data_IF_484767851096
#
_entry.id   IF_484767851096
#
_cell.length_a   1.000
_cell.length_b   1.000
_cell.length_c   1.000
_cell.angle_alpha   90.00
_cell.angle_beta   90.00
_cell.angle_gamma   90.00
#
_symmetry.space_group_name_H-M   'P 1'
#
loop_
_entity.id
_entity.type
_entity.pdbx_description
1 polymer ?
#
# COMPACT_ATOMS: atom_id res chain seq x y z
N UNK A 1 0.04 5.41 -5.15
CA UNK A 1 -1.10 5.82 -5.16
C UNK A 1 -0.86 7.49 -5.30
N UNK A 2 -0.22 8.27 -4.94
CA UNK A 2 0.03 9.86 -5.17
C UNK A 2 -0.11 9.90 -6.91
N UNK A 3 0.47 9.05 -7.62
CA UNK A 3 0.29 9.18 -8.88
C UNK A 3 -0.55 8.41 -9.35
N UNK A 4 -1.91 8.18 -8.85
CA UNK A 4 -3.38 7.89 -9.27
C UNK A 4 -4.17 9.29 -9.29
N UNK A 5 -3.65 9.70 -8.18
CA UNK A 5 -3.96 11.25 -7.46
C UNK A 5 -4.12 12.08 -8.54
N UNK A 6 -2.81 12.47 -8.59
CA UNK A 6 -2.42 13.52 -9.35
C UNK A 6 -2.57 13.08 -11.34
N UNK A 7 -2.65 12.19 -11.70
CA UNK A 7 -2.78 12.01 -13.56
C UNK A 7 -5.01 12.23 -13.12
N UNK A 8 -5.46 11.30 -12.38
CA UNK A 8 -6.98 12.32 -12.40
C UNK A 8 -6.90 13.38 -12.36
N UNK A 9 -6.41 14.08 -11.24
CA UNK A 9 -6.82 16.07 -11.11
C UNK A 9 -5.82 16.93 -12.42
N UNK A 10 -4.99 15.92 -13.15
CA UNK A 10 -4.28 16.66 -14.36
C UNK A 10 -5.39 16.29 -15.85
N UNK A 11 -6.42 15.12 -15.02
CA UNK A 11 -7.41 14.67 -16.50
C UNK A 11 -6.87 13.81 -17.55
N UNK A 12 -5.54 13.74 -16.92
CA UNK A 12 -4.43 12.47 -17.88
C UNK A 12 -5.55 10.82 -17.58
N UNK A 13 -5.11 10.03 -18.26
CA UNK A 13 -5.75 8.58 -18.83
C UNK A 13 -5.05 8.00 -17.68
N UNK A 14 -6.36 7.50 -16.28
CA UNK A 14 -5.54 6.15 -15.64
C UNK A 14 -5.29 5.07 -16.04
N UNK A 15 -4.20 4.06 -15.35
CA UNK A 15 -4.44 3.02 -15.78
C UNK A 15 -5.39 2.14 -15.34
N UNK A 16 -5.75 0.92 -15.61
CA UNK A 16 -6.94 -0.02 -15.54
C UNK A 16 -7.34 -0.33 -14.55
N UNK A 17 -6.21 -0.38 -13.67
CA UNK A 17 -5.89 -1.01 -12.45
C UNK A 17 -4.46 -1.21 -11.94
N UNK A 18 -4.75 -0.38 -10.39
CA UNK A 18 -3.65 -0.69 -9.26
C UNK A 18 -3.40 -1.81 -8.25
N UNK A 19 -1.80 -1.79 -8.13
CA UNK A 19 -1.65 -3.03 -7.40
C UNK A 19 -0.51 -2.34 -6.56
N UNK A 20 -0.72 -2.64 -4.80
CA UNK A 20 -0.21 -1.81 -4.05
C UNK A 20 0.15 -3.38 -3.15
N UNK A 21 1.83 -3.21 -2.82
CA UNK A 21 2.59 -3.97 -2.14
C UNK A 21 3.07 -3.65 -1.14
N UNK A 22 2.15 -3.96 0.38
CA UNK A 22 3.17 -3.47 1.56
C UNK A 22 3.56 -1.89 1.55
N UNK A 23 1.99 -1.28 1.08
CA UNK A 23 2.23 0.42 0.61
C UNK A 23 2.79 1.15 1.75
N UNK A 24 3.31 2.27 2.27
CA UNK A 24 3.63 2.97 3.31
C UNK A 24 3.13 4.26 2.47
N UNK A 25 1.93 4.37 2.93
CA UNK A 25 1.04 5.76 2.74
C UNK A 25 0.68 7.13 3.83
N UNK A 26 1.28 6.92 5.03
CA UNK A 26 0.86 7.92 5.91
C UNK A 26 2.39 8.40 6.48
N UNK A 27 2.67 9.88 6.11
CA UNK A 27 3.67 9.92 6.48
C UNK A 27 3.95 10.35 8.43
N UNK A 28 2.82 10.34 8.53
CA UNK A 28 2.59 10.30 10.07
C UNK A 28 3.11 9.34 11.21
N UNK A 29 2.96 7.86 10.27
CA UNK A 29 3.03 7.11 11.21
C UNK A 29 2.62 6.86 12.27
N UNK A 30 0.74 6.96 12.41
CA UNK A 30 -0.17 6.68 13.23
C UNK A 30 -0.82 5.37 13.57
N UNK A 31 -0.50 4.24 12.59
CA UNK A 31 -1.19 3.21 12.33
C UNK A 31 -0.43 2.49 13.93
N UNK A 32 -1.68 1.96 14.38
CA UNK A 32 -1.30 0.60 15.26
C UNK A 32 -0.15 -0.10 15.31
N UNK A 33 -0.08 -0.32 14.11
CA UNK A 33 0.76 -1.65 13.70
C UNK A 33 2.43 -1.67 14.03
N UNK A 34 2.19 0.31 13.54
CA UNK A 34 3.73 0.73 14.06
C UNK A 34 4.46 0.39 15.64
N UNK A 35 3.55 0.13 16.70
CA UNK A 35 3.68 -0.05 18.15
C UNK A 35 3.35 -1.53 18.14
N UNK A 36 2.41 -2.44 17.92
CA UNK A 36 1.54 -3.46 18.18
C UNK A 36 2.77 -4.27 17.37
N UNK A 37 3.37 -4.32 15.99
CA UNK A 37 4.16 -5.35 14.99
C UNK A 37 5.37 -4.57 15.49
N UNK A 38 5.71 -3.85 16.14
CA UNK A 38 7.11 -3.83 16.41
C UNK A 38 8.61 -4.73 16.42
N UNK A 39 7.79 -6.18 17.64
CA UNK A 39 8.90 -7.06 18.49
C UNK A 39 8.84 -8.07 16.83
N UNK A 40 7.82 -8.17 15.74
CA UNK A 40 8.06 -9.22 14.92
C UNK A 40 8.25 -8.68 13.46
N UNK A 41 8.13 -7.19 13.27
CA UNK A 41 8.87 -6.67 11.92
C UNK A 41 10.37 -6.21 11.67
N UNK A 42 10.80 -6.87 10.86
CA UNK A 42 12.00 -7.21 11.00
C UNK A 42 12.83 -6.13 9.92
N UNK A 43 11.91 -6.20 8.92
CA UNK A 43 12.06 -5.33 7.57
C UNK A 43 12.40 -4.00 7.81
N UNK A 44 11.35 -3.08 8.19
CA UNK A 44 10.66 -2.21 8.48
C UNK A 44 10.37 -1.69 9.91
N UNK A 45 10.84 -0.65 10.39
CA UNK A 45 10.26 -0.82 11.99
C UNK A 45 10.07 1.31 12.23
N UNK A 46 9.24 0.99 12.92
CA UNK A 46 8.81 2.56 12.84
C UNK A 46 10.15 3.81 13.22
N UNK A 47 11.00 3.80 14.02
CA UNK A 47 12.06 4.81 13.31
C UNK A 47 12.65 4.73 12.10
N UNK A 48 13.04 3.72 12.17
CA UNK A 48 13.72 4.15 10.48
C UNK A 48 12.29 4.74 9.63
N UNK A 49 11.15 4.82 9.42
CA UNK A 49 9.59 5.08 8.85
C UNK A 49 10.26 6.63 9.37
N UNK A 50 10.10 6.83 10.82
CA UNK A 50 10.16 8.86 10.83
C UNK A 50 11.13 9.53 9.97
N UNK A 51 12.72 8.66 10.40
CA UNK A 51 13.51 9.43 9.79
C UNK A 51 13.63 9.52 8.40
N UNK A 52 12.95 8.38 7.61
CA UNK A 52 12.76 8.40 6.34
C UNK A 52 11.69 9.64 6.01
N UNK A 53 10.53 9.93 6.84
CA UNK A 53 9.24 10.57 6.23
C UNK A 53 10.37 11.73 6.76
N UNK A 54 10.90 12.35 7.97
CA UNK A 54 11.53 13.31 8.25
C UNK A 54 12.14 14.02 6.84
N UNK A 55 13.07 13.30 6.32
CA UNK A 55 13.91 13.11 5.56
C UNK A 55 12.90 13.54 4.13
N UNK A 56 12.12 12.95 3.85
CA UNK A 56 11.40 12.90 1.89
C UNK A 56 10.40 14.66 2.75
N UNK A 57 10.20 14.59 3.64
CA UNK A 57 8.90 15.81 3.79
C UNK A 57 9.96 17.10 3.83
N UNK A 58 11.45 17.09 3.95
CA UNK A 58 12.25 18.42 4.37
C UNK A 58 11.19 19.31 4.72
N UNK A 59 10.53 19.44 6.12
CA UNK A 59 9.35 20.55 6.92
C UNK A 59 8.38 20.34 5.97
N UNK A 60 7.79 19.65 4.91
CA UNK A 60 6.78 20.12 4.19
C UNK A 60 5.56 19.14 5.20
N UNK A 61 4.32 19.31 5.02
CA UNK A 61 3.23 18.73 5.84
C UNK A 61 2.94 16.97 5.50
N UNK A 62 3.17 16.56 6.60
CA UNK A 62 3.06 15.49 6.29
C UNK A 62 1.51 14.49 5.51
N UNK A 63 0.87 15.11 5.83
CA UNK A 63 -0.47 15.11 5.21
C UNK A 63 -0.81 15.96 3.80
N UNK A 64 0.33 15.75 2.89
CA UNK A 64 0.30 16.44 1.74
C UNK A 64 -0.23 15.00 0.91
N UNK A 65 -0.99 14.83 0.39
CA UNK A 65 -1.64 14.18 -0.38
C UNK A 65 -0.53 13.43 -1.38
N UNK A 66 0.37 14.21 -2.36
CA UNK A 66 1.50 13.61 -2.88
C UNK A 66 2.08 12.50 -2.02
N UNK A 67 2.33 13.17 -0.95
CA UNK A 67 3.30 12.71 0.13
C UNK A 67 2.54 11.78 0.69
N UNK A 68 1.88 11.90 1.43
CA UNK A 68 0.90 10.90 2.30
C UNK A 68 -0.53 10.57 1.79
N UNK A 69 -0.71 9.72 0.23
CA UNK A 69 -2.14 9.45 -0.64
C UNK A 69 -3.11 8.92 0.65
N UNK A 70 -3.23 8.33 1.75
CA UNK A 70 -3.91 8.33 2.85
C UNK A 70 -4.66 9.31 2.80
N UNK A 71 -4.30 10.36 3.02
CA UNK A 71 -4.81 11.62 3.55
C UNK A 71 -5.46 12.04 1.77
N UNK A 72 -5.50 12.13 1.19
CA UNK A 72 -6.35 12.08 -0.62
C UNK A 72 -7.67 11.99 -0.59
N UNK A 73 -8.29 12.64 -1.53
CA UNK A 73 -9.48 11.99 -2.34
C UNK A 73 -9.47 10.91 -2.99
N UNK A 74 -10.22 9.65 -2.69
CA UNK A 74 -9.90 8.28 -3.45
C UNK A 74 -10.79 8.16 -4.98
N UNK A 75 -11.66 9.10 -4.99
CA UNK A 75 -12.76 9.17 -5.75
C UNK A 75 -12.31 9.35 -6.99
N UNK A 76 -12.63 8.34 -8.12
CA UNK A 76 -12.77 8.19 -9.44
C UNK A 76 -11.21 7.80 -10.02
N UNK A 77 -10.34 7.24 -8.88
CA UNK A 77 -9.19 5.88 -9.06
C UNK A 77 -9.31 4.27 -9.82
N UNK A 78 -8.34 3.82 -10.33
CA UNK A 78 -9.07 2.49 -10.99
C UNK A 78 -8.81 1.75 -10.08
N UNK A 79 -9.34 0.42 -10.06
CA UNK A 79 -9.69 -0.97 -9.02
C UNK A 79 -8.15 -1.09 -8.48
N UNK A 80 -8.16 -0.93 -7.10
CA UNK A 80 -6.63 -1.97 -6.31
C UNK A 80 -6.88 -3.02 -5.95
N UNK A 81 -5.53 -3.52 -5.85
CA UNK A 81 -5.30 -4.95 -5.09
C UNK A 81 -4.37 -4.29 -4.36
N UNK A 82 -4.05 -5.00 -2.49
CA UNK A 82 -3.72 -4.69 -1.76
C UNK A 82 -2.89 -5.66 -1.03
N UNK A 83 -1.92 -5.86 -1.04
CA UNK A 83 -1.03 -7.43 0.16
C UNK A 83 -0.04 -6.57 1.30
N UNK A 84 -0.28 -7.55 1.65
CA UNK A 84 0.07 -7.17 2.80
C UNK A 84 0.73 -8.29 4.09
N UNK A 85 1.60 -8.37 4.45
CA UNK A 85 2.32 -9.47 5.80
C UNK A 85 1.47 -8.73 6.65
N UNK A 86 1.07 -10.13 7.66
CA UNK A 86 0.37 -9.20 8.95
C UNK A 86 1.94 -9.00 10.13
N UNK A 87 2.37 -9.73 9.80
CA UNK A 87 3.89 -9.04 10.55
C UNK A 87 4.45 -8.09 10.19
N UNK A 88 3.93 -6.73 9.72
CA UNK A 88 5.28 -5.85 9.34
C UNK A 88 4.02 -4.47 9.79
N UNK A 89 4.96 -3.58 10.53
CA UNK A 89 4.48 -2.42 10.98
C UNK A 89 3.68 -1.29 10.12
N UNK A 90 3.37 -1.61 8.53
CA UNK A 90 2.73 -0.89 7.44
C UNK A 90 1.14 -1.77 6.92
N UNK A 91 1.04 -3.00 8.33
CA UNK A 91 -0.26 -3.38 7.98
C UNK A 91 -1.10 -2.61 8.10
N UNK A 92 -1.68 -1.25 9.09
CA UNK A 92 -2.52 -0.64 8.95
C UNK A 92 -2.62 0.73 8.14
N UNK A 93 -1.48 1.00 7.50
CA UNK A 93 -1.27 1.54 6.07
C UNK A 93 -2.29 1.04 5.05
N UNK A 94 -2.14 -0.35 5.33
CA UNK A 94 -2.97 -1.46 4.00
C UNK A 94 -4.61 -1.20 4.42
N UNK A 95 -4.48 -1.32 5.36
CA UNK A 95 -5.78 -1.86 5.88
C UNK A 95 -6.85 -0.04 6.05
N UNK A 96 -5.70 0.67 6.33
CA UNK A 96 -6.55 2.25 5.83
C UNK A 96 -6.53 2.90 5.12
N UNK A 97 -5.58 2.41 3.85
CA UNK A 97 -5.53 2.67 2.38
C UNK A 97 -7.04 2.04 1.62
N UNK A 98 -6.97 0.34 2.19
CA UNK A 98 -8.45 -0.36 1.70
C UNK A 98 -9.63 0.56 1.89
N UNK A 99 -9.58 0.94 3.66
CA UNK A 99 -10.73 1.60 3.90
C UNK A 99 -11.64 3.11 3.16
N UNK A 100 -10.63 3.99 3.20
CA UNK A 100 -10.32 5.02 2.58
C UNK A 100 -10.82 4.89 1.39
N UNK A 101 -10.49 3.88 -0.06
CA UNK A 101 -10.27 3.94 -1.12
C UNK A 101 -11.70 3.68 -1.39
N UNK A 102 -12.16 2.08 -0.28
CA UNK A 102 -13.79 1.68 -0.40
C UNK A 102 -14.77 2.89 -0.22
N UNK A 103 -14.45 3.33 0.86
CA UNK A 103 -15.78 4.36 1.27
C UNK A 103 -15.41 5.64 0.41
N UNK A 104 -14.88 5.53 -0.59
CA UNK A 104 -14.91 6.78 -2.18
C UNK A 104 -15.22 5.79 -2.85
N UNK A 105 -15.71 4.57 -3.02
CA UNK A 105 -17.01 3.73 -3.94
C UNK A 105 -15.50 3.12 -4.96
N UNK A 106 -14.25 3.01 -4.45
CA UNK A 106 -13.32 2.17 -5.09
C UNK A 106 -13.38 0.76 -5.14
N UNK A 107 -13.40 -0.08 -5.99
CA UNK A 107 -13.01 -1.42 -6.13
C UNK A 107 -11.77 -1.93 -5.57
N UNK A 108 -12.07 -2.49 -4.26
CA UNK A 108 -10.74 -2.69 -3.43
C UNK A 108 -10.98 -4.13 -3.26
N UNK A 109 -9.31 -5.06 -3.49
CA UNK A 109 -9.39 -5.98 -2.78
C UNK A 109 -7.89 -5.89 -2.06
N UNK A 110 -8.27 -6.30 -0.99
CA UNK A 110 -7.35 -6.41 0.37
C UNK A 110 -6.93 -8.22 0.54
N UNK A 111 -5.47 -8.51 0.62
CA UNK A 111 -5.46 -9.67 1.01
C UNK A 111 -4.18 -9.18 1.95
N UNK A 112 -4.28 -10.00 3.30
CA UNK A 112 -3.44 -10.02 4.40
C UNK A 112 -2.69 -11.57 4.81
N UNK A 113 -1.37 -11.64 4.34
CA UNK A 113 -1.01 -12.79 4.58
C UNK A 113 -0.12 -13.03 5.67
N UNK A 114 -0.94 -14.18 6.55
CA UNK A 114 -0.16 -14.00 7.83
C UNK A 114 1.36 -15.03 7.96
N UNK A 115 2.14 -14.92 9.07
CA UNK A 115 3.25 -14.42 8.86
C UNK A 115 4.17 -14.38 8.18
N UNK A 116 3.81 -12.70 7.33
CA UNK A 116 4.23 -12.54 6.65
C UNK A 116 4.86 -11.39 6.66
N UNK A 117 6.02 -11.16 6.06
CA UNK A 117 7.48 -9.92 6.53
C UNK A 117 7.01 -8.96 4.84
N UNK A 118 7.27 -7.69 5.50
CA UNK A 118 7.29 -6.19 4.67
C UNK A 118 7.81 -6.95 3.06
N UNK A 119 6.58 -7.06 2.07
CA UNK A 119 7.26 -6.63 0.26
C UNK A 119 7.74 -8.72 0.33
N UNK A 120 7.42 -9.55 1.36
CA UNK A 120 7.75 -11.12 1.17
C UNK A 120 7.92 -11.37 -0.51
N UNK A 121 7.11 -11.08 -1.01
CA UNK A 121 6.75 -10.77 -2.35
C UNK A 121 7.92 -11.37 -3.37
N UNK A 122 9.25 -10.61 -2.78
CA UNK A 122 10.58 -10.21 -3.53
C UNK A 122 11.57 -11.92 -3.65
N UNK A 123 10.50 -13.28 -2.28
CA UNK A 123 11.06 -13.94 -2.29
C UNK A 123 10.54 -15.04 -3.11
N UNK A 124 9.79 -14.46 -4.27
CA UNK A 124 9.09 -15.35 -5.39
C UNK A 124 10.12 -16.07 -6.24
N UNK A 125 10.04 -18.03 -6.12
CA UNK A 125 11.32 -18.86 -6.59
C UNK A 125 11.50 -19.21 -5.97
N UNK A 126 11.94 -18.85 -4.29
CA UNK A 126 12.14 -19.62 -2.65
C UNK A 126 11.33 -20.10 -1.95
N UNK A 127 10.11 -19.08 -1.75
CA UNK A 127 9.56 -18.85 -0.94
C UNK A 127 7.29 -19.47 -1.48
N UNK A 128 6.78 -20.47 -0.93
CA UNK A 128 5.28 -20.71 -1.83
C UNK A 128 4.31 -19.42 -1.80
N UNK A 129 4.46 -18.75 -0.25
CA UNK A 129 3.75 -17.84 -0.33
C UNK A 129 3.67 -16.67 -0.84
N UNK A 130 5.46 -16.11 -1.15
CA UNK A 130 5.04 -15.36 -2.17
C UNK A 130 4.59 -16.02 -3.55
N UNK A 131 5.14 -16.57 -3.76
CA UNK A 131 4.90 -17.03 -5.69
C UNK A 131 2.82 -17.29 -5.55
N UNK A 132 2.38 -17.87 -4.42
CA UNK A 132 0.56 -17.41 -4.49
C UNK A 132 0.46 -16.03 -4.65
N UNK A 133 1.59 -14.91 -3.71
CA UNK A 133 0.93 -13.88 -3.67
C UNK A 133 1.23 -13.38 -5.22
N UNK A 134 2.10 -13.64 -5.75
CA UNK A 134 2.43 -13.32 -7.54
C UNK A 134 1.20 -13.84 -8.40
N UNK A 135 1.01 -14.98 -8.05
CA UNK A 135 -0.13 -15.54 -8.81
C UNK A 135 -1.40 -14.77 -8.69
N UNK A 136 -1.22 -14.58 -7.57
CA UNK A 136 -3.04 -13.87 -7.17
C UNK A 136 -2.79 -12.64 -7.71
N UNK A 137 -1.89 -11.85 -7.67
CA UNK A 137 -2.02 -10.69 -8.65
C UNK A 137 -2.21 -11.00 -9.96
N UNK A 138 -1.67 -11.73 -10.87
CA UNK A 138 -1.71 -12.07 -12.04
C UNK A 138 -3.12 -12.67 -12.28
N UNK A 139 -3.96 -13.46 -11.66
CA UNK A 139 -5.18 -13.65 -11.94
C UNK A 139 -5.68 -12.71 -12.04
N UNK A 140 -5.21 -11.87 -11.25
CA UNK A 140 -6.45 -10.64 -11.02
C UNK A 140 -6.22 -9.59 -11.77
N UNK A 141 -4.82 -9.78 -12.53
CA UNK A 141 -4.73 -8.16 -13.42
C UNK A 141 -5.31 -8.54 -14.81
N UNK A 142 -5.00 -9.86 -15.40
CA UNK A 142 -4.59 -10.66 -16.57
C UNK A 142 -6.43 -10.31 -17.58
N UNK A 143 -7.50 -10.45 -16.06
CA UNK A 143 -8.47 -10.35 -16.97
C UNK A 143 -9.11 -8.77 -17.13
N UNK A 144 -8.26 -7.84 -16.18
CA UNK A 144 -8.51 -6.05 -16.53
C UNK A 144 -7.72 -5.69 -17.59
N UNK A 145 -6.94 -6.67 -18.18
CA UNK A 145 -5.96 -5.80 -19.44
C UNK A 145 -6.24 -6.80 -20.64
N UNK A 146 -6.86 -8.04 -20.40
CA UNK A 146 -7.49 -7.85 -21.39
C UNK A 146 -7.29 -9.58 -22.51
N UNK A 147 -6.15 -10.24 -20.92
CA UNK A 147 -5.24 -10.98 -21.41
C UNK A 147 -6.02 -12.58 -20.78
#
# INVERSE_FOLDING_TARGET
MSTFLKLRDNGTPLPVAGVAISPWVDMEGIGESMTTRADVAVIVNEIGLKDMAEMFLAGHDARDPLAAPLYGDFAGIPPLFIQVGDEETLLDDSTRLAESAEAAGVEVRLDVFPEMQHVFQLFTGNMPEADEAIAQISAWLRPRLGL
#
